data_IF_717981748607
#
_entry.id   IF_717981748607
#
_cell.length_a   1.000
_cell.length_b   1.000
_cell.length_c   1.000
_cell.angle_alpha   90.00
_cell.angle_beta   90.00
_cell.angle_gamma   90.00
#
_symmetry.space_group_name_H-M   'P 1'
#
loop_
_entity.id
_entity.type
_entity.pdbx_description
1 polymer ?
#
# COMPACT_ATOMS: atom_id res chain seq x y z
N UNK A 1 -29.35 8.85 23.75
CA UNK A 1 -29.73 10.07 23.78
C UNK A 1 -28.94 10.72 23.76
N UNK A 2 -28.17 11.50 23.37
CA UNK A 2 -26.95 12.07 23.74
C UNK A 2 -26.53 13.25 22.69
N UNK A 3 -26.88 14.32 23.68
CA UNK A 3 -27.05 15.79 23.09
C UNK A 3 -25.26 16.23 22.82
N UNK A 4 -25.14 16.63 21.47
CA UNK A 4 -24.07 16.83 20.85
C UNK A 4 -23.90 18.29 20.80
N UNK A 5 -22.61 18.91 21.69
CA UNK A 5 -22.64 20.46 21.40
C UNK A 5 -21.76 20.85 20.38
N UNK A 6 -22.73 22.06 19.61
CA UNK A 6 -21.96 22.46 18.57
C UNK A 6 -21.10 23.22 18.49
N UNK A 7 -19.20 22.56 17.75
CA UNK A 7 -18.65 23.21 17.20
C UNK A 7 -19.61 23.26 16.04
N UNK A 8 -19.41 24.61 15.65
CA UNK A 8 -19.96 25.05 13.84
C UNK A 8 -20.59 24.00 12.94
N UNK A 9 -21.75 24.55 12.51
CA UNK A 9 -22.88 23.74 12.37
C UNK A 9 -22.46 23.15 10.99
N UNK A 10 -20.89 23.18 10.75
CA UNK A 10 -20.56 22.21 8.86
C UNK A 10 -19.58 21.54 9.42
N UNK A 11 -19.24 21.35 10.82
CA UNK A 11 -18.22 20.32 10.78
C UNK A 11 -18.85 18.70 11.07
N UNK A 12 -18.20 17.73 10.86
CA UNK A 12 -18.14 16.60 10.75
C UNK A 12 -18.00 15.84 12.48
N UNK A 13 -18.51 15.49 13.50
CA UNK A 13 -17.42 14.71 14.40
C UNK A 13 -17.87 13.05 14.38
N UNK A 14 -17.45 12.57 14.21
CA UNK A 14 -16.86 10.74 14.38
C UNK A 14 -16.73 10.10 15.93
N UNK A 15 -17.40 9.44 16.18
CA UNK A 15 -16.58 9.17 17.44
C UNK A 15 -15.60 8.37 17.31
N UNK A 16 -14.59 7.85 18.10
CA UNK A 16 -13.82 6.92 18.12
C UNK A 16 -14.41 5.60 19.34
N UNK A 17 -14.18 4.40 18.43
CA UNK A 17 -14.99 3.08 19.02
C UNK A 17 -13.73 2.84 20.31
N UNK A 18 -14.21 2.54 21.54
CA UNK A 18 -13.11 2.50 22.33
C UNK A 18 -12.93 0.55 22.23
N UNK A 19 -13.24 -0.22 21.76
CA UNK A 19 -12.30 -1.06 20.68
C UNK A 19 -11.25 -0.87 20.07
N UNK A 20 -11.26 0.31 19.26
CA UNK A 20 -10.18 0.61 18.14
C UNK A 20 -8.93 1.15 18.85
N UNK A 21 -9.34 2.06 19.86
CA UNK A 21 -8.33 2.70 20.60
C UNK A 21 -7.26 1.74 21.04
N UNK A 22 -7.76 0.53 21.84
CA UNK A 22 -7.33 -0.64 22.52
C UNK A 22 -6.14 -1.65 21.06
N UNK A 23 -7.26 -1.35 19.74
CA UNK A 23 -6.40 -1.95 18.71
C UNK A 23 -5.50 -1.06 18.38
N UNK A 24 -5.41 0.28 18.12
CA UNK A 24 -4.47 1.30 18.07
C UNK A 24 -3.22 1.44 18.68
N UNK A 25 -3.76 1.10 19.89
CA UNK A 25 -2.84 0.78 20.93
C UNK A 25 -1.46 -0.47 21.07
N UNK A 26 -2.66 -1.49 20.52
CA UNK A 26 -1.47 -2.83 20.71
C UNK A 26 -0.71 -2.75 18.93
N UNK A 27 -1.31 -2.10 17.78
CA UNK A 27 -0.62 -1.84 16.62
C UNK A 27 0.33 -1.13 16.70
N UNK A 28 0.61 0.33 17.04
CA UNK A 28 1.02 1.19 17.48
C UNK A 28 2.89 0.64 17.82
N UNK A 29 2.40 -0.84 18.83
CA UNK A 29 4.07 -1.40 19.16
C UNK A 29 5.09 -1.86 17.84
N UNK A 30 4.33 -2.02 16.77
CA UNK A 30 5.45 -2.22 15.80
C UNK A 30 6.04 -1.40 14.85
N UNK A 31 6.31 -0.01 15.63
CA UNK A 31 6.93 1.18 15.26
C UNK A 31 8.96 1.31 15.50
N UNK A 32 9.26 1.86 14.83
CA UNK A 32 10.84 1.36 15.69
C UNK A 32 11.38 2.92 16.64
N UNK A 33 10.24 3.26 16.45
CA UNK A 33 10.83 4.49 17.52
C UNK A 33 9.32 5.38 17.87
N UNK A 34 9.38 5.96 19.05
CA UNK A 34 8.10 6.63 19.70
C UNK A 34 7.52 7.68 18.62
N UNK A 35 8.09 8.00 17.95
CA UNK A 35 7.31 9.53 17.06
C UNK A 35 7.22 8.56 16.37
N UNK A 36 7.20 7.73 15.46
CA UNK A 36 6.71 6.74 14.28
C UNK A 36 5.50 6.03 15.09
N UNK A 37 5.93 5.10 16.41
CA UNK A 37 4.59 4.72 17.42
C UNK A 37 3.13 5.54 17.35
N UNK A 38 3.56 6.68 17.83
CA UNK A 38 2.55 7.62 17.98
C UNK A 38 2.03 7.99 16.64
N UNK A 39 2.85 8.51 15.72
CA UNK A 39 1.96 8.19 14.36
C UNK A 39 1.15 7.55 13.71
N UNK A 40 1.64 6.18 13.84
CA UNK A 40 1.46 4.99 13.57
C UNK A 40 -0.87 4.65 14.34
N UNK A 41 -0.40 5.28 15.49
CA UNK A 41 -1.70 5.51 16.36
C UNK A 41 -2.66 6.07 16.09
N UNK A 42 -2.13 7.57 15.85
CA UNK A 42 -2.96 8.69 15.49
C UNK A 42 -3.69 8.23 14.12
N UNK A 43 -2.99 7.77 13.30
CA UNK A 43 -3.47 7.35 11.41
C UNK A 43 -4.63 6.55 11.51
N UNK A 44 -4.28 5.04 12.83
CA UNK A 44 -5.42 4.21 13.21
C UNK A 44 -6.61 4.52 13.37
N UNK A 45 -6.22 5.82 14.57
CA UNK A 45 -7.61 6.04 14.75
C UNK A 45 -8.38 7.28 13.51
N UNK A 46 -7.83 7.67 13.42
CA UNK A 46 -8.15 8.28 12.28
C UNK A 46 -9.21 7.92 11.24
N UNK A 47 -8.28 6.80 10.40
CA UNK A 47 -8.97 5.30 9.73
C UNK A 47 -9.99 4.93 10.29
N UNK A 48 -9.84 4.71 11.35
CA UNK A 48 -11.08 3.82 12.16
C UNK A 48 -12.43 4.50 12.44
N UNK A 49 -11.88 5.95 12.71
CA UNK A 49 -13.59 6.29 12.57
C UNK A 49 -14.09 7.15 11.28
N UNK A 50 -12.93 7.51 10.39
CA UNK A 50 -13.43 8.21 8.89
C UNK A 50 -13.64 7.07 8.09
N UNK A 51 -13.13 5.93 8.19
CA UNK A 51 -13.34 4.80 6.93
C UNK A 51 -15.11 4.42 7.07
N UNK A 52 -15.68 3.89 7.99
CA UNK A 52 -17.44 3.65 8.25
C UNK A 52 -17.84 5.03 7.54
N UNK A 53 -17.71 6.00 7.61
CA UNK A 53 -18.33 7.21 7.52
C UNK A 53 -18.14 7.43 6.17
N UNK A 54 -17.09 7.31 5.27
CA UNK A 54 -16.86 7.46 3.88
C UNK A 54 -17.86 5.76 3.25
N UNK A 55 -17.70 4.96 3.92
CA UNK A 55 -18.33 3.62 3.17
C UNK A 55 -19.85 3.96 3.45
N UNK A 56 -20.49 4.64 4.75
CA UNK A 56 -21.89 5.13 4.35
C UNK A 56 -22.46 5.92 3.59
N UNK A 57 -21.40 6.92 3.49
CA UNK A 57 -21.76 8.14 2.46
C UNK A 57 -21.90 8.17 0.99
N UNK A 58 -20.65 7.65 0.37
CA UNK A 58 -20.69 7.19 -0.72
C UNK A 58 -20.99 6.08 -1.01
N UNK A 59 -19.63 4.75 -0.80
CA UNK A 59 -20.30 3.60 -1.45
C UNK A 59 -19.38 2.80 -0.42
N UNK A 60 -20.31 1.32 -0.09
CA UNK A 60 -19.39 0.36 0.71
C UNK A 60 -18.46 -0.73 0.47
N UNK A 61 -18.07 -0.02 -0.64
CA UNK A 61 -16.90 -0.65 -1.31
C UNK A 61 -16.22 0.50 -0.83
N UNK A 62 -15.88 1.13 -0.51
CA UNK A 62 -14.65 2.43 -0.04
C UNK A 62 -13.53 1.16 0.84
N UNK A 63 -12.79 1.41 0.54
CA UNK A 63 -11.72 0.53 1.36
C UNK A 63 -10.18 0.94 1.27
N UNK A 64 -9.23 0.85 2.01
CA UNK A 64 -7.75 1.55 2.42
C UNK A 64 -7.41 1.09 0.78
N UNK A 65 -6.45 2.19 0.78
CA UNK A 65 -5.61 2.26 -0.58
C UNK A 65 -3.89 1.71 0.66
N UNK A 66 -3.05 0.85 -0.18
CA UNK A 66 -3.27 0.16 -1.65
C UNK A 66 -4.32 -1.45 -0.19
N UNK A 67 -3.43 -1.64 1.00
CA UNK A 67 -4.34 -2.49 1.87
C UNK A 67 -3.99 -1.88 3.15
N UNK A 68 -4.57 -2.39 4.13
CA UNK A 68 -3.90 -2.37 5.36
C UNK A 68 -3.17 -3.39 5.83
N UNK A 69 -2.76 -4.33 5.06
CA UNK A 69 -1.39 -4.67 5.21
C UNK A 69 0.14 -4.16 5.26
N UNK A 70 -0.17 -3.17 4.42
CA UNK A 70 0.74 -2.61 4.21
C UNK A 70 1.11 -1.00 4.82
N UNK A 71 0.37 -0.80 5.59
CA UNK A 71 -0.03 0.55 6.42
C UNK A 71 1.29 0.90 7.68
N UNK A 72 1.76 -0.04 8.14
CA UNK A 72 2.72 0.07 8.63
C UNK A 72 3.96 0.75 8.21
N UNK A 73 3.81 0.67 6.54
CA UNK A 73 5.15 0.76 6.15
C UNK A 73 5.34 2.69 5.90
N UNK A 74 3.83 2.67 5.78
CA UNK A 74 3.69 4.03 5.52
C UNK A 74 3.53 4.74 5.97
N UNK A 75 3.50 4.39 7.75
CA UNK A 75 3.01 5.17 8.72
C UNK A 75 3.84 5.14 9.70
N UNK A 76 4.88 4.54 9.44
CA UNK A 76 6.67 4.53 9.94
C UNK A 76 7.45 5.77 8.99
N UNK A 77 7.04 5.71 7.96
CA UNK A 77 7.59 6.97 7.02
C UNK A 77 6.76 8.43 7.15
N UNK A 78 5.77 8.73 6.98
CA UNK A 78 4.65 9.06 6.11
C UNK A 78 3.23 9.13 6.75
N UNK A 79 3.09 10.52 7.80
CA UNK A 79 1.88 10.62 8.03
C UNK A 79 0.59 10.63 7.14
N UNK A 80 -0.40 10.34 7.58
CA UNK A 80 -1.28 10.01 6.61
C UNK A 80 -1.83 8.80 6.06
N UNK A 81 -3.18 8.78 5.64
CA UNK A 81 -3.77 7.42 4.63
C UNK A 81 -4.48 7.06 3.72
N UNK A 82 -4.46 7.19 2.50
CA UNK A 82 -5.16 6.58 1.27
C UNK A 82 -7.00 5.75 2.15
N UNK A 83 -8.06 6.27 1.16
CA UNK A 83 -9.51 5.76 1.10
C UNK A 83 -9.28 5.80 -0.55
N UNK A 84 -9.34 4.66 -0.98
CA UNK A 84 -9.86 4.77 -2.06
C UNK A 84 -11.77 4.33 -2.70
N UNK A 85 -11.95 5.29 -3.21
CA UNK A 85 -13.64 5.19 -3.41
C UNK A 85 -14.06 4.93 -5.13
N UNK A 86 -14.18 4.01 -5.35
CA UNK A 86 -14.48 3.78 -7.18
C UNK A 86 -12.57 3.96 -7.98
N UNK A 87 -12.86 5.11 -8.60
CA UNK A 87 -11.67 5.52 -9.14
C UNK A 87 -11.06 7.17 -8.64
N UNK A 88 -11.88 7.51 -7.61
CA UNK A 88 -11.73 8.45 -6.30
C UNK A 88 -10.82 8.42 -5.44
N UNK A 89 -9.75 9.35 -5.04
CA UNK A 89 -8.79 8.91 -3.34
C UNK A 89 -9.05 9.82 -2.66
N UNK A 90 -9.75 9.62 -1.45
CA UNK A 90 -9.32 10.48 -0.44
C UNK A 90 -8.12 10.20 0.41
N UNK A 91 -7.21 11.40 1.17
CA UNK A 91 -6.32 11.39 1.38
C UNK A 91 -6.43 12.14 3.15
N UNK A 92 -5.90 11.55 4.01
CA UNK A 92 -6.57 11.41 5.76
C UNK A 92 -5.34 11.66 5.88
N UNK A 93 -4.85 13.11 6.38
CA UNK A 93 -3.83 13.33 7.30
C UNK A 93 -4.06 14.10 8.41
N UNK A 94 -4.08 13.18 9.56
CA UNK A 94 -4.30 13.33 11.01
C UNK A 94 -3.28 14.24 11.45
N UNK A 95 -3.92 15.31 12.64
CA UNK A 95 -3.25 16.13 13.28
C UNK A 95 -4.17 16.37 14.16
N UNK A 96 -3.63 16.70 15.57
CA UNK A 96 -3.97 16.92 16.76
C UNK A 96 -3.81 18.56 17.09
N UNK A 97 -3.20 19.28 15.52
CA UNK A 97 -3.52 20.87 16.40
C UNK A 97 -5.01 21.42 16.73
N UNK A 98 -5.14 22.18 17.82
CA UNK A 98 -6.29 23.08 18.19
C UNK A 98 -6.60 24.04 17.32
N UNK A 99 -5.38 24.44 16.72
CA UNK A 99 -5.43 25.29 15.45
C UNK A 99 -5.94 25.00 13.86
N UNK A 100 -7.17 25.41 14.01
CA UNK A 100 -7.79 24.93 12.40
C UNK A 100 -7.31 26.46 11.38
N UNK A 101 -6.20 26.63 11.87
CA UNK A 101 -5.56 27.46 10.45
C UNK A 101 -5.34 27.38 9.36
N UNK A 102 -4.67 25.98 9.36
CA UNK A 102 -4.21 25.39 8.28
C UNK A 102 -4.65 23.99 7.67
N UNK A 103 -4.56 23.65 6.83
CA UNK A 103 -4.69 22.36 6.95
C UNK A 103 -3.21 21.43 5.82
N UNK A 104 -2.20 21.20 6.62
CA UNK A 104 -0.90 20.84 6.50
C UNK A 104 -0.15 19.75 5.59
N UNK A 105 -0.26 18.71 4.39
CA UNK A 105 -0.26 17.77 3.70
C UNK A 105 0.97 17.33 3.21
N UNK A 106 2.08 16.57 4.11
CA UNK A 106 3.11 15.70 3.62
C UNK A 106 3.46 15.33 2.11
N UNK A 107 4.73 15.84 1.59
CA UNK A 107 5.23 16.30 0.04
C UNK A 107 4.55 14.86 -0.69
N UNK A 108 4.54 13.67 -0.36
CA UNK A 108 4.71 12.22 -0.64
C UNK A 108 3.35 11.83 -0.86
N UNK A 109 2.08 12.44 -0.06
CA UNK A 109 1.22 12.14 -0.61
C UNK A 109 0.65 13.89 -1.58
N UNK A 110 1.53 14.78 -2.05
CA UNK A 110 1.31 15.54 -3.28
C UNK A 110 1.43 15.49 -4.77
N UNK A 111 3.16 14.49 -4.45
CA UNK A 111 4.15 15.11 -5.28
C UNK A 111 4.03 13.45 -5.94
N UNK A 112 3.80 12.46 -5.00
CA UNK A 112 4.02 11.06 -6.32
C UNK A 112 2.87 10.88 -6.66
N UNK A 113 3.16 10.40 -7.88
CA UNK A 113 1.81 10.10 -8.55
C UNK A 113 0.83 9.02 -8.51
N UNK A 114 2.03 8.25 -7.99
CA UNK A 114 1.03 6.75 -7.22
C UNK A 114 0.09 6.73 -6.11
N UNK A 115 0.36 7.66 -4.88
CA UNK A 115 0.20 8.37 -4.02
C UNK A 115 -0.76 9.67 -3.74
N UNK A 116 -0.72 10.27 -4.98
CA UNK A 116 -1.48 11.54 -5.07
C UNK A 116 -2.94 11.47 -4.82
N UNK A 117 -3.93 12.29 -3.88
CA UNK A 117 -5.22 12.43 -3.49
C UNK A 117 -5.92 12.81 -4.57
N UNK A 118 -7.53 12.86 -4.83
CA UNK A 118 -8.28 13.95 -5.62
C UNK A 118 -8.83 14.95 -4.53
N UNK A 119 -8.93 14.49 -3.10
CA UNK A 119 -9.23 14.79 -1.94
C UNK A 119 -8.80 14.72 -1.01
N UNK A 120 -8.23 15.94 0.12
CA UNK A 120 -7.02 16.16 1.22
C UNK A 120 -8.66 16.30 2.15
N UNK A 121 -8.52 15.48 3.38
CA UNK A 121 -9.46 15.65 4.39
C UNK A 121 -8.97 16.43 5.46
N UNK A 122 -9.21 17.26 6.01
CA UNK A 122 -8.71 18.31 6.91
C UNK A 122 -9.52 17.78 8.39
N UNK A 123 -8.33 17.15 9.23
CA UNK A 123 -9.01 16.28 10.09
C UNK A 123 -7.90 16.26 11.18
N UNK A 124 -8.80 16.74 12.52
CA UNK A 124 -8.17 16.64 13.73
C UNK A 124 -8.42 15.64 14.52
N UNK A 125 -7.64 14.95 15.47
CA UNK A 125 -7.73 13.70 16.15
C UNK A 125 -7.88 14.45 17.81
N UNK A 126 -8.75 13.84 18.14
CA UNK A 126 -8.81 14.35 19.52
C UNK A 126 -9.24 13.06 20.51
N UNK A 127 -7.89 12.24 20.80
CA UNK A 127 -8.02 10.81 21.41
C UNK A 127 -8.75 10.69 22.26
N UNK A 128 -8.46 12.19 23.38
CA UNK A 128 -8.80 11.68 24.93
C UNK A 128 -10.25 11.77 25.46
N UNK A 129 -10.60 12.71 24.14
CA UNK A 129 -11.84 13.20 24.11
C UNK A 129 -12.73 12.09 23.42
N UNK A 130 -12.38 11.32 22.62
CA UNK A 130 -12.89 10.20 22.14
C UNK A 130 -13.79 10.64 20.48
N UNK A 131 -12.85 11.34 19.61
CA UNK A 131 -13.43 11.61 18.59
C UNK A 131 -12.35 11.92 17.73
N UNK A 132 -12.97 12.09 16.19
CA UNK A 132 -12.29 12.60 15.19
C UNK A 132 -13.17 13.84 14.92
N UNK A 133 -12.97 14.92 14.47
CA UNK A 133 -13.19 16.01 13.52
C UNK A 133 -12.71 16.29 12.44
N UNK A 134 -14.07 16.06 11.10
CA UNK A 134 -13.55 16.76 9.34
C UNK A 134 -14.16 17.94 9.59
N UNK A 135 -13.61 19.02 9.64
CA UNK A 135 -13.44 20.54 9.79
C UNK A 135 -13.17 20.85 8.43
N UNK A 136 -12.89 20.61 7.20
CA UNK A 136 -13.04 20.95 5.55
C UNK A 136 -12.44 19.56 4.66
N UNK A 137 -12.26 20.42 3.48
CA UNK A 137 -11.62 19.79 2.30
C UNK A 137 -10.65 20.82 1.59
N UNK A 138 -9.95 19.74 0.25
CA UNK A 138 -9.83 20.76 -0.80
C UNK A 138 -9.59 19.55 -1.72
N UNK A 139 -9.27 20.03 -2.65
CA UNK A 139 -8.83 19.15 -4.11
C UNK A 139 -7.00 19.00 -3.80
N UNK A 140 -6.24 18.34 -4.87
CA UNK A 140 -5.29 18.07 -5.15
C UNK A 140 -4.57 19.11 -5.70
N UNK A 141 -5.20 20.09 -7.00
CA UNK A 141 -5.18 21.17 -7.34
C UNK A 141 -5.52 22.33 -6.70
N UNK A 142 -6.31 22.29 -5.55
CA UNK A 142 -6.24 23.71 -4.83
C UNK A 142 -4.93 23.37 -4.13
N UNK A 143 -4.38 22.57 -3.56
CA UNK A 143 -3.24 22.28 -3.07
C UNK A 143 -2.23 22.23 -3.38
N UNK A 144 -1.67 22.14 -4.95
CA UNK A 144 -0.92 22.62 -5.78
C UNK A 144 -0.63 23.90 -6.36
N UNK A 145 -1.90 24.53 -6.79
CA UNK A 145 -1.60 25.90 -7.13
C UNK A 145 -2.09 26.96 -6.14
N UNK A 146 -2.77 26.92 -4.43
CA UNK A 146 -3.00 27.84 -3.66
C UNK A 146 -2.38 27.65 -2.48
N UNK A 147 -1.79 26.49 -2.40
CA UNK A 147 -1.04 25.77 -0.83
C UNK A 147 0.47 26.75 -1.02
N UNK A 148 0.85 26.70 -0.06
CA UNK A 148 2.28 27.18 0.34
C UNK A 148 3.21 26.06 0.43
N UNK A 149 3.92 25.83 -0.19
CA UNK A 149 5.09 24.48 0.11
C UNK A 149 6.36 25.39 1.01
N UNK A 150 6.62 24.41 2.22
CA UNK A 150 6.91 24.50 3.31
C UNK A 150 8.53 23.46 2.69
N UNK A 151 9.52 23.99 2.70
CA UNK A 151 10.95 23.60 2.59
C UNK A 151 11.48 22.78 3.67
N UNK A 152 11.02 23.28 5.27
CA UNK A 152 11.70 22.73 6.20
C UNK A 152 11.11 21.20 6.79
N UNK A 153 9.96 21.17 6.32
CA UNK A 153 9.44 19.55 6.85
C UNK A 153 8.62 19.04 5.68
N UNK A 154 8.78 19.78 4.65
CA UNK A 154 8.18 19.23 3.18
C UNK A 154 6.92 18.96 3.16
N UNK A 155 5.93 19.91 3.47
CA UNK A 155 4.48 20.21 3.79
C UNK A 155 4.05 20.72 2.44
N UNK A 156 2.65 20.84 2.17
CA UNK A 156 1.92 22.07 1.60
C UNK A 156 0.89 22.40 2.35
N UNK A 157 0.52 23.76 2.70
CA UNK A 157 -0.18 24.36 3.99
C UNK A 157 -1.25 24.72 3.08
N UNK A 158 -2.08 25.02 3.38
CA UNK A 158 -3.59 25.86 2.58
C UNK A 158 -4.08 26.17 4.15
N UNK A 159 -4.41 27.53 3.68
CA UNK A 159 -5.03 28.54 4.72
C UNK A 159 -5.98 27.85 4.71
N UNK A 160 -7.08 27.83 6.12
CA UNK A 160 -8.57 27.48 6.18
C UNK A 160 -9.91 28.61 5.23
N UNK A 161 -8.93 29.73 5.25
CA UNK A 161 -10.23 30.28 4.51
C UNK A 161 -10.27 30.00 3.14
N UNK A 162 -9.27 29.35 2.36
CA UNK A 162 -9.29 28.47 1.00
C UNK A 162 -9.53 26.76 1.09
N UNK A 163 -9.95 26.37 2.11
CA UNK A 163 -10.61 24.86 2.19
C UNK A 163 -12.31 25.27 2.23
N UNK A 164 -12.84 24.10 1.53
CA UNK A 164 -14.05 23.71 1.82
C UNK A 164 -14.69 23.55 3.03
N UNK A 165 -15.21 24.30 3.91
CA UNK A 165 -15.34 23.58 5.62
C UNK A 165 -16.71 22.78 5.52
N UNK A 166 -17.65 23.15 4.12
CA UNK A 166 -18.82 22.18 4.42
C UNK A 166 -18.67 21.00 3.95
N UNK A 167 -18.44 19.68 4.47
CA UNK A 167 -18.01 18.47 3.86
C UNK A 167 -19.04 18.23 3.34
N UNK A 168 -20.67 17.84 3.56
CA UNK A 168 -21.76 18.06 3.27
C UNK A 168 -21.94 18.63 1.53
N UNK A 169 -21.06 19.39 1.24
CA UNK A 169 -20.94 19.87 -0.26
C UNK A 169 -20.13 19.02 -1.01
N UNK A 170 -19.24 17.81 -0.45
CA UNK A 170 -18.30 16.93 -0.97
C UNK A 170 -19.26 15.75 -1.35
N UNK A 171 -20.12 15.46 -1.23
CA UNK A 171 -20.61 13.99 -1.62
C UNK A 171 -21.73 14.65 -2.92
N UNK A 172 -22.29 15.64 -2.79
CA UNK A 172 -23.22 16.58 -3.82
C UNK A 172 -21.96 17.25 -5.20
N UNK A 173 -20.68 17.76 -4.84
CA UNK A 173 -19.80 18.23 -5.72
C UNK A 173 -19.55 16.76 -6.56
N UNK A 174 -19.53 15.35 -6.22
CA UNK A 174 -18.82 13.79 -6.80
C UNK A 174 -20.15 13.70 -7.47
N UNK A 175 -21.46 13.82 -7.01
CA UNK A 175 -22.65 13.25 -8.01
C UNK A 175 -23.01 14.46 -9.15
N UNK A 176 -22.71 15.97 -8.89
CA UNK A 176 -23.58 16.31 -10.02
C UNK A 176 -22.16 16.82 -10.70
N UNK A 177 -20.49 16.67 -10.39
CA UNK A 177 -19.75 17.49 -10.83
C UNK A 177 -18.81 16.68 -11.25
N UNK A 178 -18.86 14.92 -11.55
CA UNK A 178 -17.81 13.95 -11.70
C UNK A 178 -16.65 14.00 -12.85
N UNK A 179 -16.95 15.09 -13.84
CA UNK A 179 -15.83 15.32 -14.47
C UNK A 179 -14.77 16.56 -13.88
N UNK A 180 -14.58 17.38 -12.78
CA UNK A 180 -14.42 18.25 -12.17
C UNK A 180 -12.79 18.08 -11.88
N UNK A 181 -11.82 18.53 -12.40
CA UNK A 181 -10.31 18.87 -12.43
C UNK A 181 -10.15 18.60 -11.01
N UNK A 182 -10.04 17.88 -10.15
CA UNK A 182 -9.59 17.27 -8.68
C UNK A 182 -8.02 17.16 -8.64
N UNK A 183 -7.09 16.82 -9.73
CA UNK A 183 -5.78 16.42 -9.63
C UNK A 183 -5.05 17.69 -11.12
N UNK A 184 -3.80 18.94 -10.01
CA UNK A 184 -3.11 19.36 -10.59
C UNK A 184 -2.15 18.05 -11.58
N UNK A 185 -1.07 18.31 -12.44
CA UNK A 185 -0.23 17.26 -13.30
C UNK A 185 0.84 17.41 -12.16
N UNK A 186 1.40 16.26 -12.24
CA UNK A 186 2.18 15.02 -11.52
C UNK A 186 3.38 14.99 -12.41
N UNK A 187 4.48 15.57 -11.92
CA UNK A 187 5.88 15.23 -12.87
C UNK A 187 6.42 14.26 -12.48
N UNK A 188 6.39 13.31 -13.27
CA UNK A 188 7.00 11.63 -12.79
C UNK A 188 8.63 12.18 -11.82
N UNK A 189 9.12 11.02 -11.23
CA UNK A 189 9.95 10.94 -10.59
C UNK A 189 11.31 10.17 -11.64
N UNK A 190 12.32 10.54 -10.95
CA UNK A 190 13.23 9.47 -12.09
C UNK A 190 13.79 8.73 -11.42
N UNK A 191 13.73 7.18 -12.21
CA UNK A 191 14.15 5.80 -11.43
C UNK A 191 15.15 5.74 -10.65
N UNK A 192 15.30 4.95 -10.07
CA UNK A 192 15.85 5.08 -8.33
C UNK A 192 16.97 3.72 -9.05
N UNK A 193 18.15 3.52 -9.32
CA UNK A 193 18.64 2.06 -9.82
C UNK A 193 18.76 1.67 -8.00
N UNK A 194 18.93 0.32 -8.29
CA UNK A 194 18.56 -0.63 -7.12
C UNK A 194 20.28 -0.39 -6.67
N UNK A 195 21.35 -0.23 -6.74
CA UNK A 195 22.34 -0.55 -5.78
C UNK A 195 22.19 0.89 -5.10
N UNK A 196 21.49 1.96 -5.48
CA UNK A 196 21.19 3.21 -4.79
C UNK A 196 20.01 2.78 -4.00
N UNK A 197 19.34 2.24 -4.87
CA UNK A 197 18.21 1.66 -3.17
C UNK A 197 18.84 0.87 -2.24
N UNK A 198 19.30 0.00 -2.49
CA UNK A 198 19.79 -0.82 -1.49
C UNK A 198 20.74 -0.13 -0.57
N UNK A 199 21.73 0.67 -1.09
CA UNK A 199 22.24 1.64 0.14
C UNK A 199 21.43 2.49 0.61
N UNK A 200 20.68 3.16 -0.23
CA UNK A 200 19.57 4.20 0.78
C UNK A 200 19.04 3.38 1.68
N UNK A 201 18.23 1.81 1.87
CA UNK A 201 17.48 1.41 2.51
C UNK A 201 18.25 1.05 3.91
N UNK A 202 19.76 0.44 3.39
CA UNK A 202 21.05 0.47 4.37
C UNK A 202 21.05 1.61 5.27
N UNK A 203 21.27 2.79 4.95
CA UNK A 203 21.57 3.90 5.50
C UNK A 203 20.58 4.61 6.26
N UNK A 204 19.32 4.58 6.13
CA UNK A 204 17.73 5.11 6.20
C UNK A 204 17.27 4.25 6.95
N UNK A 205 17.64 2.93 7.22
CA UNK A 205 17.47 1.81 7.79
C UNK A 205 17.95 1.84 9.38
N UNK A 206 18.81 2.47 9.55
CA UNK A 206 19.39 3.04 10.93
C UNK A 206 18.24 3.85 11.83
N UNK A 207 17.87 3.22 13.27
CA UNK A 207 17.13 4.21 13.93
C UNK A 207 17.51 5.23 14.55
N UNK A 208 18.88 5.37 14.00
CA UNK A 208 19.61 7.26 14.75
C UNK A 208 19.37 7.98 13.70
N UNK A 209 18.77 7.79 12.14
CA UNK A 209 18.01 8.59 11.68
C UNK A 209 16.86 8.58 12.05
N UNK A 210 16.72 9.60 12.63
CA UNK A 210 14.67 10.21 13.03
C UNK A 210 13.81 10.54 12.40
N UNK A 211 14.43 10.97 11.37
CA UNK A 211 13.69 11.72 9.93
C UNK A 211 14.03 11.36 8.76
N UNK A 212 13.97 10.05 8.42
CA UNK A 212 14.51 9.69 6.52
C UNK A 212 13.69 10.40 5.76
N UNK A 213 12.71 10.95 5.84
CA UNK A 213 12.09 11.84 4.80
C UNK A 213 12.89 13.37 4.45
N UNK A 214 13.78 13.71 5.49
CA UNK A 214 14.61 14.49 5.52
C UNK A 214 15.69 15.14 5.28
N UNK A 215 16.05 13.70 4.91
CA UNK A 215 17.52 13.00 4.98
C UNK A 215 18.25 13.26 3.58
N UNK A 216 17.77 13.22 2.55
CA UNK A 216 18.05 13.00 1.64
C UNK A 216 16.93 13.62 0.40
N UNK A 217 17.54 14.08 -0.75
CA UNK A 217 16.74 14.88 -1.68
C UNK A 217 15.23 14.63 -1.92
N UNK A 218 13.96 15.25 -2.35
CA UNK A 218 12.64 14.63 -2.05
C UNK A 218 12.42 13.96 -3.70
N UNK A 219 13.41 14.12 -4.40
CA UNK A 219 12.85 12.94 -6.10
C UNK A 219 13.82 11.44 -5.61
N UNK A 220 15.20 11.35 -4.59
CA UNK A 220 15.66 10.29 -4.68
C UNK A 220 14.78 9.63 -3.29
N UNK A 221 14.13 10.14 -2.44
CA UNK A 221 13.05 9.70 -1.09
C UNK A 221 11.79 9.02 -1.67
N UNK A 222 11.20 10.03 -2.81
CA UNK A 222 10.02 9.45 -3.13
C UNK A 222 9.92 8.37 -4.29
N UNK A 223 11.28 8.45 -5.14
CA UNK A 223 11.66 7.00 -5.48
C UNK A 223 11.71 6.00 -5.34
N UNK A 224 12.46 5.97 -3.74
CA UNK A 224 12.29 4.96 -2.74
C UNK A 224 11.27 4.09 -2.52
N UNK A 225 10.12 5.32 -1.40
CA UNK A 225 9.28 4.73 -0.83
C UNK A 225 7.94 4.61 -1.85
N UNK A 226 7.98 5.18 -2.76
CA UNK A 226 6.78 4.78 -4.05
C UNK A 226 7.00 3.63 -4.48
N UNK A 227 8.20 3.22 -4.22
CA UNK A 227 8.72 1.42 -4.72
C UNK A 227 8.22 0.67 -3.26
N UNK A 228 6.84 0.05 -3.40
CA UNK A 228 5.83 -0.52 -2.53
C UNK A 228 7.18 -1.54 -1.54
N UNK A 229 8.15 -2.49 -2.53
CA UNK A 229 8.74 -3.71 -2.24
C UNK A 229 9.95 -2.67 -1.18
N UNK A 230 11.05 -1.68 -1.86
CA UNK A 230 11.96 -1.06 -1.35
C UNK A 230 11.24 -0.47 0.04
N UNK A 231 9.89 0.67 0.13
CA UNK A 231 9.40 0.67 1.49
C UNK A 231 9.39 0.25 2.16
N UNK A 232 8.72 -1.26 2.11
CA UNK A 232 8.49 -2.36 2.94
C UNK A 232 9.97 -2.98 3.53
N UNK A 233 10.96 -2.79 2.51
CA UNK A 233 12.12 -3.37 2.66
C UNK A 233 13.10 -2.21 4.02
N UNK A 234 12.94 -0.89 3.33
CA UNK A 234 13.06 -0.17 4.78
C UNK A 234 12.43 0.18 6.26
N UNK A 235 11.11 -0.14 6.08
CA UNK A 235 10.49 -0.61 6.91
C UNK A 235 10.96 -1.65 8.34
N UNK A 236 11.05 -2.68 7.42
CA UNK A 236 11.54 -4.00 8.30
C UNK A 236 13.10 -3.75 8.75
N UNK A 237 13.80 -3.27 8.04
CA UNK A 237 15.34 -2.84 8.38
C UNK A 237 15.10 -1.77 9.38
N UNK A 238 14.27 -0.59 9.46
CA UNK A 238 14.35 0.09 11.12
C UNK A 238 13.91 -0.29 12.13
N UNK A 239 12.73 -1.83 11.81
CA UNK A 239 12.71 -2.66 12.99
C UNK A 239 13.43 -3.88 13.34
N UNK A 240 14.47 -3.48 12.79
CA UNK A 240 15.57 -4.75 13.01
C UNK A 240 15.50 -6.25 12.18
N UNK A 241 14.29 -6.01 11.70
CA UNK A 241 13.81 -7.30 11.25
C UNK A 241 14.83 -8.12 10.00
N UNK A 242 14.77 -9.27 10.09
CA UNK A 242 16.06 -10.27 9.07
C UNK A 242 14.93 -9.97 7.99
N UNK A 243 15.74 -10.24 6.96
CA UNK A 243 15.11 -10.23 5.52
C UNK A 243 14.47 -11.01 5.41
N UNK A 244 12.90 -10.84 4.87
CA UNK A 244 11.57 -11.42 5.46
C UNK A 244 11.07 -12.32 4.15
N UNK A 245 11.30 -11.94 2.64
CA UNK A 245 11.13 -12.24 1.37
C UNK A 245 12.03 -13.32 0.61
N UNK A 246 12.70 -14.18 1.56
CA UNK A 246 13.32 -15.09 0.83
C UNK A 246 12.91 -16.39 0.21
N UNK A 247 12.42 -16.74 -0.78
CA UNK A 247 11.93 -17.97 -1.38
C UNK A 247 12.42 -19.08 -0.97
N UNK A 248 13.60 -19.00 -1.15
CA UNK A 248 14.20 -19.87 -0.93
C UNK A 248 14.51 -20.52 0.60
N UNK A 249 14.18 -19.73 1.87
CA UNK A 249 13.79 -19.73 3.33
C UNK A 249 12.34 -20.24 3.43
N UNK A 250 11.95 -19.63 2.64
CA UNK A 250 10.24 -20.19 2.80
C UNK A 250 10.05 -21.59 2.52
N UNK A 251 10.61 -21.70 1.78
CA UNK A 251 10.23 -23.13 1.06
C UNK A 251 10.68 -24.33 1.85
N UNK A 252 12.19 -23.87 2.36
CA UNK A 252 12.76 -24.79 4.00
C UNK A 252 12.33 -24.50 4.93
N UNK A 253 11.96 -23.27 5.57
CA UNK A 253 11.10 -23.31 6.97
C UNK A 253 10.16 -22.97 7.15
N UNK A 254 9.14 -22.54 6.03
CA UNK A 254 7.69 -22.55 6.00
C UNK A 254 7.69 -20.80 6.00
N UNK A 255 6.62 -20.25 5.36
CA UNK A 255 6.77 -18.88 5.18
C UNK A 255 6.51 -17.57 6.21
N UNK A 256 6.87 -16.61 6.18
CA UNK A 256 7.52 -16.18 7.47
C UNK A 256 5.95 -15.38 7.77
N UNK A 257 5.61 -15.15 9.30
CA UNK A 257 4.54 -14.54 9.15
C UNK A 257 4.09 -12.92 8.95
N UNK A 258 5.02 -12.40 8.59
CA UNK A 258 4.60 -10.96 7.62
C UNK A 258 4.40 -11.14 6.20
N UNK A 259 4.77 -12.44 5.81
CA UNK A 259 4.03 -12.80 4.27
C UNK A 259 3.04 -14.02 4.60
N UNK A 260 2.45 -14.12 5.32
CA UNK A 260 1.67 -14.77 5.63
C UNK A 260 0.38 -13.90 5.58
N UNK A 261 0.67 -12.75 6.77
CA UNK A 261 -0.42 -11.21 6.77
C UNK A 261 -0.81 -11.06 5.46
N UNK A 262 0.27 -10.62 4.97
CA UNK A 262 0.00 -10.34 3.07
C UNK A 262 -0.62 -11.11 2.18
N UNK A 263 -0.12 -12.87 2.80
CA UNK A 263 -1.51 -13.97 2.46
C UNK A 263 -0.62 -14.12 1.32
N UNK A 264 0.55 -14.64 1.16
CA UNK A 264 1.05 -15.87 0.98
C UNK A 264 1.12 -16.99 2.34
N UNK A 265 0.97 -18.19 1.08
CA UNK A 265 1.15 -19.31 2.00
C UNK A 265 1.63 -20.59 1.49
N UNK A 266 1.93 -21.54 1.75
CA UNK A 266 2.24 -22.69 1.34
C UNK A 266 1.71 -23.77 0.51
N UNK A 267 1.50 -24.65 -0.45
CA UNK A 267 0.51 -25.31 -1.17
C UNK A 267 1.69 -26.74 -0.64
N UNK A 268 1.35 -27.41 -0.03
CA UNK A 268 1.76 -28.88 -0.27
C UNK A 268 0.56 -29.93 -1.37
N UNK A 269 1.90 -29.40 -2.51
CA UNK A 269 0.46 -31.02 -3.77
C UNK A 269 1.38 -31.92 -2.84
N UNK A 270 0.51 -32.62 -2.32
CA UNK A 270 0.25 -34.30 -2.67
C UNK A 270 -0.45 -34.59 -3.25
N UNK A 271 -0.14 -34.64 -4.95
CA UNK A 271 -0.63 -34.75 -5.80
C UNK A 271 -0.65 -36.24 -5.66
N UNK A 272 -1.84 -37.01 -5.45
CA UNK A 272 -2.41 -38.35 -5.67
C UNK A 272 -2.73 -38.95 -6.33
N UNK A 273 -2.17 -38.55 -7.85
CA UNK A 273 -2.04 -39.19 -8.81
C UNK A 273 -2.14 -41.18 -8.67
N UNK A 274 -3.24 -42.20 -8.59
CA UNK A 274 -2.98 -43.20 -8.18
C UNK A 274 -2.71 -43.70 -10.02
N UNK A 275 -1.49 -43.73 -9.98
CA UNK A 275 -0.97 -44.75 -10.62
C UNK A 275 0.76 -45.12 -10.27
N UNK A 276 0.56 -46.77 -10.29
CA UNK A 276 1.93 -47.36 -9.89
C UNK A 276 3.22 -47.28 -10.42
N UNK A 277 4.02 -46.25 -9.62
CA UNK A 277 5.63 -46.69 -10.62
C UNK A 277 5.75 -45.01 -11.21
N UNK A 278 5.94 -44.26 -9.98
CA UNK A 278 7.34 -43.54 -10.49
C UNK A 278 7.70 -42.80 -9.01
N UNK A 279 9.53 -42.39 -8.87
CA UNK A 279 10.10 -42.54 -8.08
C UNK A 279 9.21 -41.10 -7.30
N UNK A 280 9.20 -41.47 -5.79
CA UNK A 280 9.13 -40.69 -4.62
C UNK A 280 9.84 -39.14 -4.90
N UNK A 281 9.60 -37.98 -5.69
CA UNK A 281 9.99 -36.47 -5.58
C UNK A 281 9.18 -36.17 -4.48
N UNK A 282 10.39 -35.63 -3.70
CA UNK A 282 10.51 -34.92 -2.72
C UNK A 282 9.22 -34.15 -2.77
N UNK A 283 8.13 -33.87 -1.82
CA UNK A 283 6.88 -32.54 -2.15
C UNK A 283 7.76 -31.33 -2.82
N UNK A 284 7.45 -31.00 -3.96
CA UNK A 284 7.65 -29.82 -3.92
C UNK A 284 7.06 -28.75 -3.34
N UNK A 285 8.02 -28.16 -2.63
CA UNK A 285 6.80 -27.10 -1.71
C UNK A 285 6.72 -25.66 -2.66
N UNK A 286 5.60 -25.63 -2.91
CA UNK A 286 4.99 -24.35 -3.85
C UNK A 286 4.65 -23.43 -2.77
N UNK A 287 4.85 -22.07 -3.55
CA UNK A 287 4.31 -20.62 -2.61
C UNK A 287 3.12 -20.51 -3.22
N UNK A 288 2.25 -19.72 -2.82
CA UNK A 288 1.08 -19.27 -3.33
C UNK A 288 0.21 -17.96 -3.10
N UNK A 289 0.03 -17.17 -3.65
CA UNK A 289 -0.69 -15.84 -3.11
C UNK A 289 -1.91 -15.70 -4.01
N UNK A 290 -3.06 -15.43 -2.76
CA UNK A 290 -4.65 -15.60 -3.27
C UNK A 290 -4.52 -13.71 -3.68
N UNK A 291 -5.25 -13.37 -4.80
CA UNK A 291 -5.55 -11.86 -5.10
C UNK A 291 -7.04 -11.97 -5.56
N UNK A 292 -7.33 -10.95 -5.44
CA UNK A 292 -8.92 -10.51 -5.61
C UNK A 292 -8.68 -9.59 -7.04
N UNK A 293 -9.53 -10.39 -8.25
CA UNK A 293 -9.03 -8.98 -9.48
C UNK A 293 -10.41 -9.14 -10.33
N UNK A 294 -11.25 -7.86 -10.14
CA UNK A 294 -12.66 -7.64 -10.82
C UNK A 294 -13.60 -8.37 -10.36
N UNK A 295 -13.19 -8.62 -8.65
CA UNK A 295 -14.36 -9.97 -8.12
C UNK A 295 -14.34 -10.87 -8.16
N UNK A 296 -13.49 -11.64 -9.06
CA UNK A 296 -12.69 -12.67 -8.78
C UNK A 296 -11.49 -13.28 -7.51
N UNK A 297 -11.16 -14.57 -7.72
CA UNK A 297 -10.19 -14.93 -7.10
C UNK A 297 -9.10 -16.19 -8.22
N UNK A 298 -7.99 -14.91 -7.92
CA UNK A 298 -6.56 -15.85 -8.67
C UNK A 298 -6.01 -15.97 -7.96
N UNK A 299 -5.14 -17.43 -7.61
CA UNK A 299 -3.91 -17.76 -7.20
C UNK A 299 -2.51 -17.70 -8.08
N UNK A 300 -1.40 -16.98 -7.35
CA UNK A 300 -0.21 -16.58 -8.46
C UNK A 300 0.94 -17.92 -7.17
N UNK A 301 1.09 -18.31 -8.22
CA UNK A 301 2.25 -19.82 -7.69
C UNK A 301 3.49 -19.26 -8.31
N UNK A 302 4.28 -20.08 -6.75
CA UNK A 302 6.05 -19.62 -7.49
C UNK A 302 6.62 -21.05 -7.10
N UNK A 303 6.80 -21.83 -8.61
CA UNK A 303 7.27 -23.11 -8.67
C UNK A 303 8.47 -23.26 -8.74
N UNK A 304 9.44 -23.99 -7.91
CA UNK A 304 10.90 -24.34 -8.69
C UNK A 304 10.66 -25.58 -9.42
N UNK A 305 11.69 -25.06 -10.30
CA UNK A 305 11.45 -26.25 -11.55
C UNK A 305 12.92 -26.53 -11.78
N UNK A 306 13.46 -27.81 -12.07
CA UNK A 306 14.92 -28.22 -12.54
C UNK A 306 15.43 -29.26 -11.02
N UNK A 307 16.72 -29.36 -11.51
CA UNK A 307 17.82 -30.26 -10.72
C UNK A 307 18.64 -28.92 -9.86
N UNK A 308 18.97 -29.13 -8.40
CA UNK A 308 19.59 -28.15 -7.57
C UNK A 308 20.42 -27.51 -8.45
N UNK A 309 21.32 -27.43 -9.13
CA UNK A 309 21.90 -26.49 -9.76
C UNK A 309 21.83 -25.68 -10.99
N UNK A 310 20.53 -25.78 -11.18
CA UNK A 310 20.05 -24.73 -12.27
C UNK A 310 18.25 -24.84 -11.83
N UNK A 311 18.15 -24.28 -11.15
CA UNK A 311 16.59 -23.87 -10.92
C UNK A 311 15.98 -22.87 -11.48
N UNK A 312 14.85 -23.15 -12.50
CA UNK A 312 14.03 -22.69 -13.06
C UNK A 312 13.13 -22.14 -12.41
N UNK A 313 12.37 -20.90 -12.05
CA UNK A 313 11.71 -20.38 -11.37
C UNK A 313 10.67 -20.13 -12.05
N UNK A 314 8.67 -21.06 -11.94
CA UNK A 314 7.88 -20.54 -12.65
C UNK A 314 7.18 -19.93 -11.70
N UNK A 315 6.37 -18.85 -12.43
CA UNK A 315 5.77 -18.08 -11.89
C UNK A 315 3.84 -18.06 -12.88
N UNK A 316 3.36 -18.75 -12.10
CA UNK A 316 2.09 -18.71 -12.76
C UNK A 316 0.82 -18.34 -12.08
N UNK A 317 -0.15 -17.76 -12.94
CA UNK A 317 -1.43 -17.12 -12.39
C UNK A 317 -2.47 -18.27 -12.98
N UNK A 318 -3.31 -18.65 -12.12
CA UNK A 318 -4.44 -19.46 -12.62
C UNK A 318 -6.01 -18.78 -11.90
N UNK A 319 -7.05 -19.50 -12.20
CA UNK A 319 -8.43 -18.59 -11.57
C UNK A 319 -8.19 -19.85 -10.52
N UNK A 320 -8.71 -19.16 -9.24
CA UNK A 320 -8.84 -19.97 -7.89
C UNK A 320 -10.15 -21.21 -8.23
N UNK A 321 -11.27 -20.75 -9.10
CA UNK A 321 -12.26 -21.48 -9.24
C UNK A 321 -11.81 -22.80 -10.02
N UNK A 322 -12.07 -23.87 -9.60
CA UNK A 322 -11.72 -24.89 -10.42
C UNK A 322 -12.69 -24.80 -12.09
N UNK A 323 -11.77 -25.12 -12.80
CA UNK A 323 -12.50 -25.40 -14.13
C UNK A 323 -12.62 -23.97 -15.01
N UNK A 324 -12.26 -22.87 -14.06
CA UNK A 324 -12.58 -21.20 -14.38
C UNK A 324 -11.19 -20.74 -15.24
N UNK A 325 -11.39 -20.14 -16.61
CA UNK A 325 -10.15 -19.76 -17.43
C UNK A 325 -9.99 -18.16 -17.07
N UNK A 326 -8.72 -17.66 -16.94
CA UNK A 326 -8.60 -16.85 -17.58
C UNK A 326 -9.04 -15.97 -18.62
N UNK A 327 -9.87 -14.57 -18.45
CA UNK A 327 -10.45 -13.92 -19.33
C UNK A 327 -8.78 -13.28 -20.52
N UNK A 328 -9.18 -13.07 -21.86
CA UNK A 328 -8.60 -12.55 -22.94
C UNK A 328 -8.10 -10.57 -22.04
N UNK A 329 -6.83 -10.12 -22.13
CA UNK A 329 -6.77 -8.89 -21.56
C UNK A 329 -6.03 -8.85 -20.57
N UNK A 330 -5.91 -10.36 -19.53
CA UNK A 330 -4.55 -10.14 -18.18
C UNK A 330 -3.64 -10.52 -19.06
N UNK A 331 -2.30 -10.31 -18.22
CA UNK A 331 -1.05 -10.15 -18.32
C UNK A 331 -0.56 -10.46 -17.25
N UNK A 332 0.79 -11.44 -16.97
CA UNK A 332 1.41 -11.70 -16.01
C UNK A 332 3.06 -11.04 -16.10
N UNK A 333 3.64 -10.33 -15.54
CA UNK A 333 4.81 -9.60 -16.01
C UNK A 333 5.73 -10.10 -14.57
N UNK A 334 7.35 -10.06 -14.67
CA UNK A 334 8.19 -10.05 -13.74
C UNK A 334 9.06 -8.92 -14.61
N UNK A 335 9.45 -8.16 -13.60
CA UNK A 335 10.48 -7.17 -13.94
C UNK A 335 11.58 -7.19 -12.71
N UNK A 336 12.79 -6.68 -13.05
CA UNK A 336 14.06 -6.32 -11.61
C UNK A 336 13.38 -5.67 -10.85
N UNK A 337 14.28 -6.04 -9.82
CA UNK A 337 13.78 -4.84 -8.44
C UNK A 337 14.56 -3.33 -8.36
N UNK A 338 14.95 -2.36 -10.03
CA UNK A 338 14.07 -1.28 -10.18
C UNK A 338 13.41 -1.06 -11.29
N UNK A 339 12.29 -2.23 -11.17
CA UNK A 339 11.43 -1.86 -12.34
C UNK A 339 11.67 -2.27 -13.99
N UNK A 340 12.98 -2.29 -14.35
CA UNK A 340 12.98 -2.54 -15.62
C UNK A 340 12.82 -3.66 -16.31
N UNK A 341 11.97 -3.85 -17.64
CA UNK A 341 11.76 -5.65 -18.56
C UNK A 341 12.84 -6.38 -18.79
N UNK A 342 12.88 -7.23 -19.17
CA UNK A 342 13.93 -8.16 -19.39
C UNK A 342 13.28 -8.98 -20.67
N UNK A 343 14.13 -10.34 -21.31
CA UNK A 343 13.52 -10.35 -22.61
C UNK A 343 12.28 -11.47 -22.05
N UNK A 344 11.21 -11.72 -22.76
CA UNK A 344 10.59 -13.32 -22.18
C UNK A 344 9.82 -12.89 -20.54
N UNK A 345 9.74 -11.48 -20.63
CA UNK A 345 9.25 -11.34 -18.92
C UNK A 345 7.74 -11.40 -18.62
N UNK A 346 7.06 -11.42 -19.80
CA UNK A 346 5.64 -11.50 -19.72
C UNK A 346 4.82 -12.40 -20.62
N UNK A 347 3.88 -12.93 -19.70
CA UNK A 347 2.38 -13.27 -20.97
C UNK A 347 1.29 -12.87 -20.47
N UNK A 348 0.50 -12.34 -21.29
CA UNK A 348 -0.26 -12.06 -22.18
C UNK A 348 -1.71 -13.10 -22.26
N UNK A 349 -2.67 -13.52 -21.78
CA UNK A 349 -3.97 -13.62 -22.04
C UNK A 349 -5.14 -13.06 -23.49
N UNK A 350 -4.46 -13.05 -24.78
CA UNK A 350 -5.12 -13.00 -26.03
C UNK A 350 -6.47 -13.04 -26.06
N UNK A 351 -6.95 -14.43 -25.71
CA UNK A 351 -8.28 -15.64 -25.45
C UNK A 351 -8.33 -15.82 -23.90
N UNK A 352 -9.56 -16.75 -23.66
CA UNK A 352 -9.91 -17.42 -22.45
C UNK A 352 -8.51 -18.18 -22.32
N UNK A 353 -7.98 -18.09 -21.49
CA UNK A 353 -6.95 -19.22 -21.14
C UNK A 353 -6.80 -20.17 -19.71
N UNK A 354 -6.50 -21.54 -19.44
CA UNK A 354 -6.28 -21.88 -18.14
C UNK A 354 -5.45 -21.37 -17.33
N UNK A 355 -4.50 -20.91 -17.77
CA UNK A 355 -2.88 -19.97 -16.98
C UNK A 355 -2.28 -19.28 -18.21
N UNK A 356 -1.42 -18.43 -16.82
CA UNK A 356 -0.53 -17.46 -17.52
C UNK A 356 0.71 -17.98 -17.08
N UNK A 357 1.76 -18.21 -17.54
CA UNK A 357 2.95 -18.31 -16.88
C UNK A 357 4.49 -17.68 -17.40
N UNK A 358 5.13 -17.32 -16.93
CA UNK A 358 6.82 -16.70 -17.25
C UNK A 358 7.26 -17.59 -16.18
N UNK A 359 8.69 -18.26 -16.81
CA UNK A 359 9.60 -18.73 -16.51
C UNK A 359 10.93 -17.79 -16.58
N UNK A 360 11.83 -18.15 -15.02
CA UNK A 360 13.01 -17.13 -15.58
C UNK A 360 14.17 -17.94 -14.37
N UNK A 361 15.48 -17.91 -14.64
CA UNK A 361 16.73 -18.54 -13.93
C UNK A 361 16.78 -17.76 -13.32
N UNK A 362 17.08 -17.38 -12.26
CA UNK A 362 17.52 -16.40 -10.88
C UNK A 362 18.89 -17.10 -10.73
N UNK A 363 20.37 -15.90 -10.07
CA UNK A 363 21.09 -16.02 -9.30
C UNK A 363 21.05 -16.09 -7.65
N UNK A 364 21.26 -16.87 -6.75
CA UNK A 364 21.55 -16.14 -5.10
C UNK A 364 21.62 -14.82 -5.07
N UNK A 365 20.34 -14.57 -3.98
CA UNK A 365 20.25 -12.94 -3.59
C UNK A 365 19.37 -12.05 -4.58
N UNK A 366 19.33 -12.85 -6.34
CA UNK A 366 18.49 -11.62 -6.87
C UNK A 366 16.95 -11.68 -6.92
N UNK A 367 16.42 -10.28 -6.61
CA UNK A 367 15.01 -10.01 -6.33
C UNK A 367 14.37 -9.65 -7.89
N UNK A 368 13.15 -10.57 -7.62
CA UNK A 368 12.29 -9.95 -8.79
C UNK A 368 11.11 -9.91 -8.18
N UNK A 369 10.78 -8.46 -9.17
CA UNK A 369 9.12 -7.95 -8.74
C UNK A 369 8.20 -9.03 -10.26
N UNK A 370 6.80 -8.72 -9.53
CA UNK A 370 5.63 -9.67 -10.00
C UNK A 370 4.70 -8.61 -10.05
N UNK A 371 3.62 -8.39 -11.45
CA UNK A 371 3.02 -7.49 -11.54
C UNK A 371 2.02 -8.51 -12.46
N UNK A 372 0.56 -7.90 -12.31
CA UNK A 372 -0.80 -8.75 -13.18
C UNK A 372 -1.19 -7.02 -13.50
N UNK A 373 -1.97 -7.33 -14.66
CA UNK A 373 -2.66 -6.41 -15.21
C UNK A 373 -4.31 -7.43 -15.64
N UNK A 374 -5.53 -6.56 -15.32
CA UNK A 374 -5.46 -6.06 -14.53
C UNK A 374 -5.09 -6.10 -13.00
N UNK A 375 -4.71 -4.99 -12.55
CA UNK A 375 -4.07 -4.58 -11.06
C UNK A 375 -5.28 -5.53 -9.98
N UNK A 376 -4.84 -6.54 -8.99
CA UNK A 376 -5.32 -7.22 -8.08
C UNK A 376 -5.19 -6.03 -7.31
N UNK A 377 -6.80 -6.35 -6.79
CA UNK A 377 -7.42 -4.93 -5.56
C UNK A 377 -6.49 -4.99 -4.01
N UNK A 378 -6.03 -5.98 -3.40
CA UNK A 378 -5.62 -6.27 -2.70
C UNK A 378 -3.67 -6.36 -2.66
N UNK A 379 -2.94 -5.43 -3.49
CA UNK A 379 -2.02 -5.69 -4.33
C UNK A 379 -1.27 -4.05 -3.62
N UNK A 380 0.36 -4.41 -3.57
CA UNK A 380 0.95 -3.54 -3.39
C UNK A 380 2.37 -4.08 -4.05
N UNK A 381 3.40 -3.43 -4.63
CA UNK A 381 4.64 -3.95 -5.42
C UNK A 381 5.30 -4.87 -4.70
N UNK A 382 5.45 -5.62 -4.53
CA UNK A 382 6.27 -6.81 -3.61
C UNK A 382 7.76 -7.30 -4.11
N UNK A 383 9.07 -7.48 -3.57
CA UNK A 383 10.12 -8.17 -4.23
C UNK A 383 10.63 -9.78 -3.46
N UNK A 384 10.52 -10.53 -4.36
CA UNK A 384 10.90 -12.04 -3.84
C UNK A 384 12.12 -11.90 -4.15
N UNK A 385 12.84 -12.91 -3.24
CA UNK A 385 14.40 -12.84 -3.07
C UNK A 385 14.56 -14.45 -3.11
N UNK A 386 15.42 -14.48 -3.84
CA UNK A 386 15.78 -15.99 -4.55
C UNK A 386 17.09 -16.43 -4.28
#
# INVERSE_FOLDING_TARGET
MTTFSFANSTDLLLEIPAKNQNLADLRSSYFSNPTSRYQGYINELCLSAVLPWIQEEFTSQAKVWPTTTVLPSFWELVNGTAIAVDVTRFILVPSENIDDSELRVPQEWVDLTTWAGDYYLAVQVEPDEGYVRVWGYCTHEQLKNRGNYDAGDRTYAVDAIEIIHDISVLALTQELCPQAITRAAISPLPTLPQPQAQNLITRLGKPEVVTPRLAIPFQVWGGLIEHGGWRQSLYQQRLGLPEQWSVLQWLQSGVSQAAETIGWGRLNLQLSFGGRGAEETPADSILSRLLAIAGQTYELLVIPQGERDQVIWRFELRNATVGAAIPGGFKLRLLTEDLQPFPNNEDIATNAVEQLFVEVALEPGEGIVWEIEPLPENYDREILKF
#
